data_IF_310951662133
#
_entry.id   IF_310951662133
#
_cell.length_a   1.000
_cell.length_b   1.000
_cell.length_c   1.000
_cell.angle_alpha   90.00
_cell.angle_beta   90.00
_cell.angle_gamma   90.00
#
_symmetry.space_group_name_H-M   'P 1'
#
loop_
_entity.id
_entity.type
_entity.pdbx_description
1 polymer ?
#
# COMPACT_ATOMS: atom_id res chain seq x y z
N UNK A 1 -14.47 -56.26 -42.97
CA UNK A 1 -13.95 -55.50 -43.66
C UNK A 1 -13.65 -54.64 -43.03
N UNK A 2 -12.28 -54.89 -42.74
CA UNK A 2 -11.87 -53.57 -41.89
C UNK A 2 -10.45 -52.62 -43.07
N UNK A 3 -11.42 -50.94 -42.76
CA UNK A 3 -10.55 -50.02 -43.96
C UNK A 3 -9.55 -49.71 -43.15
N UNK A 4 -8.18 -49.71 -43.04
CA UNK A 4 -7.31 -49.30 -43.07
C UNK A 4 -7.00 -47.09 -42.63
N UNK A 5 -7.84 -46.84 -41.75
CA UNK A 5 -7.25 -45.46 -42.05
C UNK A 5 -5.59 -45.32 -41.50
N UNK A 6 -5.10 -44.63 -42.99
CA UNK A 6 -3.83 -44.29 -42.90
C UNK A 6 -3.44 -42.88 -42.34
N UNK A 7 -3.45 -42.70 -41.06
CA UNK A 7 -2.73 -41.79 -40.66
C UNK A 7 -1.55 -41.31 -41.53
N UNK A 8 -1.80 -40.11 -41.93
CA UNK A 8 -0.33 -39.68 -42.56
C UNK A 8 0.23 -38.66 -41.42
N UNK A 9 1.24 -39.19 -41.05
CA UNK A 9 2.18 -38.36 -40.60
C UNK A 9 2.67 -37.51 -41.39
N UNK A 10 2.03 -35.91 -41.19
CA UNK A 10 2.59 -35.00 -41.92
C UNK A 10 3.49 -34.48 -41.03
N UNK A 11 4.70 -34.11 -41.37
CA UNK A 11 5.76 -32.80 -41.05
C UNK A 11 5.34 -31.85 -40.95
N UNK A 12 6.04 -30.88 -39.66
CA UNK A 12 5.60 -29.54 -40.01
C UNK A 12 6.77 -29.30 -41.22
N UNK A 13 6.30 -28.04 -42.02
CA UNK A 13 7.54 -27.72 -42.73
C UNK A 13 7.95 -26.32 -42.39
N UNK A 14 9.56 -26.16 -42.55
CA UNK A 14 10.75 -24.96 -42.03
C UNK A 14 9.77 -23.89 -42.11
N UNK A 15 8.75 -23.66 -42.96
CA UNK A 15 8.53 -22.39 -43.28
C UNK A 15 7.31 -21.48 -42.28
N UNK A 16 6.41 -23.21 -41.85
CA UNK A 16 5.37 -23.34 -41.06
C UNK A 16 6.05 -22.95 -39.53
N UNK A 17 7.32 -23.97 -39.18
CA UNK A 17 7.47 -23.81 -38.02
C UNK A 17 8.34 -22.48 -37.84
N UNK A 18 8.90 -21.72 -38.42
CA UNK A 18 9.41 -19.97 -38.72
C UNK A 18 7.81 -19.30 -38.69
N UNK A 19 7.11 -19.22 -39.04
CA UNK A 19 6.15 -18.19 -38.64
C UNK A 19 5.55 -18.53 -37.20
N UNK A 20 5.05 -19.81 -36.54
CA UNK A 20 4.81 -20.28 -35.81
C UNK A 20 5.33 -19.43 -34.33
N UNK A 21 6.88 -19.59 -34.91
CA UNK A 21 7.82 -19.21 -33.81
C UNK A 21 7.69 -17.68 -33.90
N UNK A 22 7.16 -16.53 -35.20
CA UNK A 22 7.48 -15.58 -34.97
C UNK A 22 6.44 -14.85 -34.06
N UNK A 23 5.09 -15.81 -34.27
CA UNK A 23 4.03 -15.50 -33.34
C UNK A 23 3.91 -15.21 -32.19
N UNK A 24 4.50 -16.75 -31.57
CA UNK A 24 4.67 -16.78 -30.18
C UNK A 24 5.81 -15.62 -30.05
N UNK A 25 6.43 -15.61 -30.46
CA UNK A 25 7.69 -14.38 -29.97
C UNK A 25 7.09 -13.06 -29.59
N UNK A 26 6.20 -12.64 -30.40
CA UNK A 26 5.42 -12.00 -30.64
C UNK A 26 3.99 -11.73 -29.21
N UNK A 27 3.56 -13.08 -29.12
CA UNK A 27 2.50 -13.16 -27.99
C UNK A 27 3.21 -13.10 -26.81
N UNK A 28 4.75 -13.99 -26.66
CA UNK A 28 5.58 -13.49 -25.48
C UNK A 28 6.00 -11.99 -25.26
N UNK A 29 6.31 -11.40 -25.80
CA UNK A 29 6.84 -9.87 -25.88
C UNK A 29 5.74 -9.39 -24.82
N UNK A 30 4.31 -9.14 -25.42
CA UNK A 30 3.38 -8.73 -24.82
C UNK A 30 2.99 -8.99 -23.56
N UNK A 31 3.22 -10.29 -23.12
CA UNK A 31 3.14 -11.21 -21.67
C UNK A 31 4.64 -10.15 -20.82
N UNK A 32 5.64 -10.22 -21.02
CA UNK A 32 6.82 -9.67 -20.75
C UNK A 32 6.04 -7.75 -20.00
N UNK A 33 5.92 -7.09 -20.74
CA UNK A 33 5.49 -5.97 -20.81
C UNK A 33 4.05 -5.59 -19.46
N UNK A 34 3.38 -6.99 -19.63
CA UNK A 34 2.33 -6.39 -18.10
C UNK A 34 2.82 -6.68 -16.86
N UNK A 35 3.95 -7.72 -16.66
CA UNK A 35 4.63 -8.02 -15.43
C UNK A 35 4.70 -6.76 -14.19
N UNK A 36 6.22 -5.82 -14.89
CA UNK A 36 5.80 -4.78 -14.14
C UNK A 36 5.05 -3.96 -14.02
N UNK A 37 3.17 -4.04 -14.00
CA UNK A 37 2.41 -3.17 -13.88
C UNK A 37 2.13 -4.22 -13.00
N UNK A 38 2.28 -5.36 -12.89
CA UNK A 38 1.50 -6.70 -11.64
C UNK A 38 2.71 -6.40 -10.24
N UNK A 39 3.81 -6.49 -10.94
CA UNK A 39 4.62 -5.54 -9.66
C UNK A 39 4.65 -4.54 -8.85
N UNK A 40 4.25 -3.45 -9.18
CA UNK A 40 3.91 -2.05 -8.79
C UNK A 40 2.83 -2.23 -8.08
N UNK A 41 1.51 -2.97 -8.68
CA UNK A 41 0.14 -2.76 -8.02
C UNK A 41 0.06 -3.68 -7.12
N UNK A 42 1.00 -5.32 -6.57
CA UNK A 42 1.46 -5.92 -5.44
C UNK A 42 1.71 -5.17 -4.71
N UNK A 43 2.98 -4.22 -4.94
CA UNK A 43 3.72 -3.33 -3.76
C UNK A 43 2.59 -2.27 -3.32
N UNK A 44 2.19 -1.86 -4.36
CA UNK A 44 1.14 -0.75 -4.14
C UNK A 44 0.01 -1.43 -2.76
N UNK A 45 -0.74 -2.71 -2.84
CA UNK A 45 -1.43 -3.12 -2.79
C UNK A 45 -1.00 -3.83 -0.99
N UNK A 46 0.53 -4.29 -0.84
CA UNK A 46 1.30 -4.41 0.53
C UNK A 46 1.41 -3.06 1.25
N UNK A 47 1.41 -2.00 0.55
CA UNK A 47 1.55 -0.95 1.65
C UNK A 47 0.27 0.02 2.06
N UNK A 48 -0.58 -0.72 0.81
CA UNK A 48 -1.78 -0.30 1.85
C UNK A 48 -2.32 -1.35 2.73
N UNK A 49 -1.99 -2.42 3.21
CA UNK A 49 -2.44 -3.32 3.94
C UNK A 49 -1.61 -3.25 4.82
N UNK A 50 -0.22 -2.71 4.72
CA UNK A 50 0.02 -2.72 6.15
C UNK A 50 0.17 -1.46 6.80
N UNK A 51 -0.36 -0.19 6.15
CA UNK A 51 -0.49 0.70 6.26
C UNK A 51 -2.08 0.95 7.57
N UNK A 52 -3.10 0.00 6.62
CA UNK A 52 -3.83 -0.05 7.14
C UNK A 52 -4.04 -0.88 8.65
N UNK A 53 -3.39 -2.26 8.82
CA UNK A 53 -2.97 -2.29 9.90
C UNK A 53 -2.56 -1.75 10.83
N UNK A 54 -1.85 -0.87 10.94
CA UNK A 54 -0.87 -0.23 11.54
C UNK A 54 -1.59 0.42 12.35
N UNK A 55 -2.49 1.55 11.41
CA UNK A 55 -3.86 2.39 11.63
C UNK A 55 -4.53 1.72 12.88
N UNK A 56 -5.47 0.54 12.50
CA UNK A 56 -6.43 -0.26 13.36
C UNK A 56 -5.26 -0.42 14.48
N UNK A 57 -4.25 -1.00 14.37
CA UNK A 57 -3.28 -1.43 15.53
C UNK A 57 -3.30 -0.09 16.87
N UNK A 58 -3.30 1.36 16.22
CA UNK A 58 -3.02 2.35 16.78
C UNK A 58 -4.60 2.60 17.73
N UNK A 59 -5.64 2.24 16.75
CA UNK A 59 -7.12 2.55 17.37
C UNK A 59 -7.30 1.66 18.36
N UNK A 60 -6.81 -0.11 18.24
CA UNK A 60 -7.17 -0.72 19.20
C UNK A 60 -6.69 -0.58 20.36
N UNK A 61 -5.45 -0.03 20.23
CA UNK A 61 -4.47 0.63 21.73
C UNK A 61 -5.24 1.61 22.54
N UNK A 62 -5.65 3.07 21.46
CA UNK A 62 -6.08 3.99 22.21
C UNK A 62 -7.13 3.33 22.76
N UNK A 63 -8.27 2.54 21.70
CA UNK A 63 -9.35 2.01 22.46
C UNK A 63 -9.33 1.26 23.85
N UNK A 64 -8.03 0.11 24.15
CA UNK A 64 -7.33 -0.31 25.22
C UNK A 64 -7.03 0.65 26.50
N UNK A 65 -6.30 1.21 25.93
CA UNK A 65 -6.33 2.86 26.83
C UNK A 65 -7.26 3.56 27.68
N UNK A 66 -8.30 3.48 26.74
CA UNK A 66 -9.37 4.27 27.12
C UNK A 66 -10.11 5.77 26.48
N UNK A 67 -10.80 6.30 27.03
CA UNK A 67 -11.60 7.53 27.19
C UNK A 67 -10.41 8.67 27.72
N UNK A 68 -10.22 8.40 28.85
CA UNK A 68 -9.27 9.00 29.80
C UNK A 68 -8.08 9.75 29.74
N UNK A 69 -7.23 8.38 28.51
CA UNK A 69 -5.73 8.66 28.29
C UNK A 69 -5.44 9.77 27.90
N UNK A 70 -6.51 10.15 26.76
CA UNK A 70 -6.43 11.23 25.80
C UNK A 70 -6.76 12.11 26.57
N UNK A 71 -7.12 12.37 28.00
CA UNK A 71 -7.66 13.61 28.61
C UNK A 71 -5.71 13.90 29.16
N UNK A 72 -4.82 13.67 29.01
CA UNK A 72 -3.59 13.57 29.83
C UNK A 72 -3.44 15.04 29.18
N UNK A 73 -2.65 16.01 30.52
CA UNK A 73 -2.13 17.53 29.81
C UNK A 73 -0.75 17.55 29.17
N UNK A 74 -0.42 16.30 28.77
CA UNK A 74 0.95 16.32 28.29
C UNK A 74 0.59 16.37 26.71
N UNK A 75 -0.29 16.20 26.15
CA UNK A 75 -1.06 15.33 24.93
C UNK A 75 -1.72 16.49 24.30
N UNK A 76 -2.48 17.55 25.10
CA UNK A 76 -3.02 18.39 24.70
C UNK A 76 -2.69 19.87 23.96
N UNK A 77 -3.74 20.13 22.96
CA UNK A 77 -3.20 21.52 22.26
C UNK A 77 -4.34 22.58 22.87
N UNK A 78 -5.13 22.31 23.47
CA UNK A 78 -6.25 22.81 24.21
C UNK A 78 -7.06 21.93 24.90
N UNK A 79 -7.85 22.14 25.61
CA UNK A 79 -8.63 21.71 26.93
C UNK A 79 -9.82 20.15 26.52
N UNK A 80 -9.80 20.17 25.30
CA UNK A 80 -10.31 18.81 24.47
C UNK A 80 -9.85 18.49 22.86
N UNK A 81 -8.79 18.90 22.73
CA UNK A 81 -7.97 18.33 21.66
C UNK A 81 -6.41 17.89 22.03
N UNK A 82 -6.44 17.06 20.45
CA UNK A 82 -4.60 16.81 21.23
C UNK A 82 -4.12 15.98 20.41
N UNK A 83 -2.81 16.00 20.61
CA UNK A 83 -1.81 15.32 18.99
C UNK A 83 -1.02 14.13 19.89
N UNK A 84 -0.97 13.03 19.29
CA UNK A 84 0.43 11.98 19.91
C UNK A 84 0.58 11.13 18.74
N UNK A 85 2.25 12.08 18.37
CA UNK A 85 2.79 11.70 17.28
C UNK A 85 3.86 10.24 17.80
N UNK A 86 4.68 9.01 17.00
CA UNK A 86 5.48 8.14 17.05
C UNK A 86 5.43 7.46 15.91
N UNK A 87 6.64 6.58 16.08
CA UNK A 87 7.13 5.74 15.04
C UNK A 87 6.88 4.18 15.37
N UNK A 88 7.17 3.14 14.16
CA UNK A 88 6.76 1.76 14.59
C UNK A 88 8.17 1.50 14.71
N UNK A 89 8.55 0.98 16.22
CA UNK A 89 9.91 -0.37 16.24
C UNK A 89 10.24 -1.51 15.34
N UNK A 90 9.00 -1.85 14.95
CA UNK A 90 8.62 -2.97 13.83
C UNK A 90 8.83 -2.78 12.53
N UNK A 91 8.55 -1.59 12.52
CA UNK A 91 8.31 -1.11 10.55
C UNK A 91 8.90 0.47 10.40
N UNK A 92 10.12 -0.02 9.73
CA UNK A 92 11.20 1.36 9.59
C UNK A 92 10.18 2.05 8.64
N UNK A 93 10.45 3.44 8.51
CA UNK A 93 9.96 4.19 7.28
C UNK A 93 8.39 4.78 7.45
N UNK A 94 7.77 3.87 9.16
CA UNK A 94 6.60 4.43 9.48
C UNK A 94 6.12 5.17 10.39
N UNK A 95 5.71 6.13 10.12
CA UNK A 95 5.22 6.96 11.23
C UNK A 95 3.91 7.18 11.69
N UNK A 96 2.96 7.67 12.84
CA UNK A 96 1.57 7.63 12.85
C UNK A 96 1.77 9.43 13.32
N UNK A 97 0.81 9.89 13.30
CA UNK A 97 0.14 10.99 14.13
C UNK A 97 -1.82 10.31 14.69
N UNK A 98 -1.69 10.74 15.23
CA UNK A 98 -2.70 10.67 16.16
C UNK A 98 -3.51 12.00 16.67
N UNK A 99 -4.34 12.52 15.91
CA UNK A 99 -5.66 13.50 16.11
C UNK A 99 -6.88 13.24 17.21
N UNK A 100 -7.21 14.26 18.23
CA UNK A 100 -8.91 13.42 18.89
C UNK A 100 -8.91 15.07 19.32
N UNK A 101 -10.35 15.02 18.92
CA UNK A 101 -11.11 16.06 19.28
C UNK A 101 -12.44 15.70 20.11
N UNK A 102 -12.96 16.79 20.60
CA UNK A 102 -14.57 16.03 21.42
C UNK A 102 -15.57 16.49 20.62
N UNK A 103 -16.19 15.37 20.51
CA UNK A 103 -17.77 15.41 19.54
C UNK A 103 -18.06 16.40 20.11
N UNK A 104 -19.67 16.97 19.07
CA UNK A 104 -21.00 17.92 19.42
C UNK A 104 -21.93 16.99 20.42
N UNK A 105 -21.18 15.26 20.78
CA UNK A 105 -21.96 14.72 21.23
C UNK A 105 -21.41 14.39 22.53
N UNK A 106 -21.73 15.20 24.06
CA UNK A 106 -21.06 14.74 25.34
C UNK A 106 -20.29 13.16 25.16
N UNK A 107 -19.41 13.17 25.65
CA UNK A 107 -18.68 11.97 26.34
C UNK A 107 -18.06 11.02 24.78
N UNK A 108 -18.19 11.86 23.87
CA UNK A 108 -17.62 11.02 22.69
C UNK A 108 -16.55 12.44 21.57
N UNK A 109 -15.03 11.03 21.81
CA UNK A 109 -14.65 12.06 21.01
C UNK A 109 -14.37 11.47 19.40
N UNK A 110 -13.68 12.41 18.32
CA UNK A 110 -13.82 11.93 17.22
C UNK A 110 -11.65 11.57 17.20
N UNK A 111 -11.53 10.35 16.81
CA UNK A 111 -10.19 9.91 16.80
C UNK A 111 -9.41 10.04 15.09
N UNK A 112 -8.58 10.84 14.74
CA UNK A 112 -8.01 10.52 13.09
C UNK A 112 -6.88 9.70 13.55
N UNK A 113 -6.60 9.10 13.21
CA UNK A 113 -5.09 8.48 12.72
C UNK A 113 -4.66 8.22 11.50
N UNK A 114 -3.33 8.97 11.52
CA UNK A 114 -2.66 8.95 10.17
C UNK A 114 -1.22 8.24 10.19
N UNK A 115 -1.35 7.27 9.11
CA UNK A 115 -0.17 6.47 9.09
C UNK A 115 0.58 7.60 7.67
N UNK A 116 2.00 7.78 8.37
CA UNK A 116 2.98 8.74 6.94
C UNK A 116 4.16 7.29 6.92
N UNK A 117 4.22 7.43 5.79
CA UNK A 117 5.22 6.55 4.91
C UNK A 117 6.39 7.48 4.31
N UNK A 118 7.30 6.99 4.80
CA UNK A 118 8.60 7.71 3.90
C UNK A 118 9.11 7.33 2.68
N UNK A 119 8.67 7.91 1.62
CA UNK A 119 8.86 7.13 0.32
C UNK A 119 10.18 7.34 -0.14
N UNK A 120 11.28 8.44 0.47
CA UNK A 120 12.28 8.60 0.32
C UNK A 120 13.17 7.28 0.24
N UNK A 121 13.29 6.20 1.08
CA UNK A 121 13.77 4.81 0.97
C UNK A 121 12.91 4.62 -0.43
N UNK A 122 12.06 4.21 -0.74
CA UNK A 122 12.04 3.28 -1.69
C UNK A 122 11.78 4.00 -2.93
N UNK A 123 12.22 5.37 -3.29
CA UNK A 123 13.05 5.88 -4.48
C UNK A 123 13.93 5.70 -4.77
N UNK A 124 15.12 4.87 -3.83
CA UNK A 124 16.15 4.71 -3.57
C UNK A 124 16.95 3.72 -4.92
N UNK A 125 15.84 2.63 -4.78
CA UNK A 125 16.22 1.37 -5.74
C UNK A 125 15.35 1.43 -6.52
N UNK A 126 14.62 2.25 -6.88
CA UNK A 126 14.09 2.78 -8.73
C UNK A 126 15.22 3.60 -9.49
N UNK A 127 15.78 4.17 -8.44
CA UNK A 127 16.76 4.91 -9.39
C UNK A 127 18.17 4.72 -10.05
N UNK A 128 18.78 3.31 -9.70
CA UNK A 128 19.54 2.46 -9.93
C UNK A 128 19.52 1.91 -11.13
N UNK A 129 18.20 2.52 -12.39
CA UNK A 129 18.22 1.87 -13.61
C UNK A 129 17.93 2.81 -14.79
N UNK A 130 17.85 4.62 -14.35
CA UNK A 130 17.48 5.51 -15.04
C UNK A 130 18.17 6.80 -14.49
N UNK A 131 19.80 7.15 -15.47
CA UNK A 131 19.91 7.78 -15.02
C UNK A 131 19.65 9.06 -16.46
N UNK A 132 18.58 10.14 -15.73
CA UNK A 132 18.53 11.63 -16.39
C UNK A 132 17.22 12.19 -16.18
N UNK A 133 17.97 13.29 -15.03
CA UNK A 133 17.25 14.81 -14.91
C UNK A 133 16.03 14.61 -15.05
N UNK A 134 15.30 15.46 -13.66
CA UNK A 134 14.91 16.75 -13.63
C UNK A 134 14.58 17.19 -12.05
N UNK A 135 15.26 18.28 -11.74
CA UNK A 135 15.14 19.22 -10.80
C UNK A 135 13.43 19.45 -10.45
N UNK A 136 13.11 19.64 -9.08
CA UNK A 136 12.26 20.15 -8.11
C UNK A 136 10.76 19.76 -8.29
N UNK A 137 10.17 19.15 -7.73
CA UNK A 137 8.95 18.82 -6.66
C UNK A 137 8.99 18.85 -5.44
N UNK A 138 9.07 19.55 -4.56
CA UNK A 138 8.64 19.29 -2.99
C UNK A 138 7.22 18.81 -2.81
N UNK A 139 7.12 17.38 -3.31
CA UNK A 139 6.01 16.84 -3.56
C UNK A 139 6.01 15.87 -2.19
N UNK A 140 5.66 16.19 -1.15
CA UNK A 140 5.20 15.45 -0.30
C UNK A 140 5.16 14.17 -0.56
N UNK A 141 5.92 13.67 -0.59
CA UNK A 141 6.17 11.83 -0.64
C UNK A 141 5.72 10.96 0.08
N UNK A 142 4.45 10.99 0.94
CA UNK A 142 4.27 10.73 2.13
C UNK A 142 3.22 9.81 1.31
N UNK A 143 2.55 8.49 1.49
CA UNK A 143 1.59 8.00 1.13
C UNK A 143 1.00 8.57 2.78
N UNK A 144 -0.63 8.67 2.45
CA UNK A 144 -1.42 8.32 4.01
C UNK A 144 -2.14 7.59 3.57
N UNK A 145 -2.45 7.17 5.26
CA UNK A 145 -3.67 6.79 5.16
C UNK A 145 -4.31 7.23 6.24
N UNK A 146 -5.37 7.75 6.37
CA UNK A 146 -6.43 8.41 7.12
C UNK A 146 -7.36 7.52 7.55
N UNK A 147 -7.32 7.04 9.10
CA UNK A 147 -8.27 6.53 9.56
C UNK A 147 -9.50 7.11 10.73
N UNK A 148 -10.55 7.55 10.82
CA UNK A 148 -11.54 8.22 11.77
C UNK A 148 -12.21 7.04 12.45
N UNK A 149 -12.25 7.52 13.39
CA UNK A 149 -13.31 6.40 14.27
C UNK A 149 -13.99 7.50 15.62
N UNK A 150 -14.78 6.79 16.30
CA UNK A 150 -15.22 7.61 17.43
C UNK A 150 -14.72 6.85 18.82
N UNK A 151 -14.57 7.53 19.53
CA UNK A 151 -14.09 6.74 21.21
C UNK A 151 -15.36 7.49 22.45
N UNK A 152 -16.48 6.49 22.97
CA UNK A 152 -17.24 6.60 23.91
C UNK A 152 -16.64 6.52 25.16
N UNK A 153 -16.98 7.58 26.12
CA UNK A 153 -16.35 7.09 27.47
C UNK A 153 -17.22 6.06 27.96
N UNK A 154 -16.91 4.70 28.62
CA UNK A 154 -17.11 3.97 28.81
C UNK A 154 -17.89 4.05 30.30
N UNK A 155 -18.89 3.51 30.70
CA UNK A 155 -20.09 3.65 31.66
C UNK A 155 -19.10 2.78 33.36
#
# INVERSE_FOLDING_TARGET
>A
MDLPIQAKEKGFTFFEVIFITVILSLGLLTIIEIFPLGFKAKEAAEQYSITALLGQKIIEEVKREGYESLSSPSLSQGENDGIREGEFEDYQGYRYRLEWCDSETPYLRKLKVTILLDNSEIKREEREGNAKNHLNNEDNSWQCLDLVTYLAKKD
#
